data_IF_309748426134
#
_entry.id   IF_309748426134
#
_cell.length_a   1.000
_cell.length_b   1.000
_cell.length_c   1.000
_cell.angle_alpha   90.00
_cell.angle_beta   90.00
_cell.angle_gamma   90.00
#
_symmetry.space_group_name_H-M   'P 1'
#
loop_
_entity.id
_entity.type
_entity.pdbx_description
1 polymer ?
#
# COMPACT_ATOMS: atom_id res chain seq x y z
N UNK A 1 -15.55 -4.45 12.88
CA UNK A 1 -16.40 -4.51 13.95
C UNK A 1 -17.93 -4.80 13.69
N UNK A 2 -18.51 -5.79 12.51
CA UNK A 2 -19.60 -5.41 11.84
C UNK A 2 -20.24 -6.43 11.58
N UNK A 3 -19.55 -7.87 11.28
CA UNK A 3 -19.76 -9.09 11.16
C UNK A 3 -20.26 -10.23 12.20
N UNK A 4 -19.18 -10.29 12.83
CA UNK A 4 -19.69 -10.65 14.00
C UNK A 4 -20.49 -10.50 15.11
N UNK A 5 -21.34 -9.31 14.98
CA UNK A 5 -22.20 -8.73 15.97
C UNK A 5 -23.86 -9.05 15.02
N UNK A 6 -23.76 -9.46 13.72
CA UNK A 6 -24.98 -9.77 13.33
C UNK A 6 -24.73 -11.40 13.37
N UNK A 7 -23.93 -11.82 13.19
CA UNK A 7 -23.62 -13.67 13.43
C UNK A 7 -24.39 -13.67 14.96
N UNK A 8 -23.54 -13.25 16.14
CA UNK A 8 -24.09 -13.42 17.24
C UNK A 8 -25.80 -13.04 17.62
N UNK A 9 -26.39 -12.08 16.86
CA UNK A 9 -27.66 -11.54 17.01
C UNK A 9 -28.68 -12.73 16.46
N UNK A 10 -28.37 -12.89 15.26
CA UNK A 10 -28.83 -14.48 14.55
C UNK A 10 -28.88 -15.61 15.19
N UNK A 11 -27.61 -16.00 16.47
CA UNK A 11 -27.42 -16.98 16.97
C UNK A 11 -28.45 -17.34 18.19
N UNK A 12 -28.72 -15.87 18.38
CA UNK A 12 -29.55 -15.68 19.82
C UNK A 12 -31.02 -15.39 19.42
N UNK A 13 -31.50 -15.14 18.02
CA UNK A 13 -32.76 -15.26 17.37
C UNK A 13 -33.54 -16.40 17.76
N UNK A 14 -32.48 -16.62 16.79
CA UNK A 14 -32.84 -18.55 15.97
C UNK A 14 -33.26 -19.91 16.63
N UNK A 15 -33.45 -19.72 18.11
CA UNK A 15 -33.79 -20.99 18.65
C UNK A 15 -35.09 -22.03 18.15
N UNK A 16 -35.49 -21.90 17.10
CA UNK A 16 -36.68 -22.64 16.64
C UNK A 16 -36.52 -23.07 15.13
N UNK A 17 -35.85 -23.18 14.40
CA UNK A 17 -36.09 -23.66 12.95
C UNK A 17 -34.56 -24.41 12.22
N UNK A 18 -35.01 -24.98 12.14
CA UNK A 18 -33.76 -25.95 11.62
C UNK A 18 -33.21 -25.73 10.15
N UNK A 19 -32.88 -24.40 9.93
CA UNK A 19 -31.47 -24.06 8.37
C UNK A 19 -30.22 -24.57 7.96
N UNK A 20 -30.12 -24.87 7.20
CA UNK A 20 -29.22 -25.64 6.53
C UNK A 20 -27.82 -24.68 6.94
N UNK A 21 -27.12 -24.71 7.47
CA UNK A 21 -25.61 -24.10 7.80
C UNK A 21 -24.92 -24.01 6.71
N UNK A 22 -25.16 -23.07 5.56
CA UNK A 22 -24.09 -22.89 4.61
C UNK A 22 -22.89 -21.91 5.57
N UNK A 23 -21.99 -23.18 5.85
CA UNK A 23 -20.53 -22.04 6.60
C UNK A 23 -20.02 -21.37 4.93
N UNK A 24 -19.25 -20.34 5.37
CA UNK A 24 -18.98 -19.62 4.36
C UNK A 24 -18.06 -19.81 3.54
N UNK A 25 -17.42 -21.05 4.36
CA UNK A 25 -15.97 -21.78 3.64
C UNK A 25 -16.67 -23.18 3.71
N UNK A 26 -17.10 -23.84 2.74
CA UNK A 26 -17.40 -25.02 2.26
C UNK A 26 -15.84 -25.63 2.31
N UNK A 27 -15.68 -25.74 3.39
CA UNK A 27 -14.73 -27.42 3.94
C UNK A 27 -15.38 -28.83 4.00
N UNK A 28 -15.57 -29.18 2.94
CA UNK A 28 -15.89 -30.77 3.07
C UNK A 28 -15.36 -31.61 4.79
N UNK A 29 -15.74 -31.22 5.54
CA UNK A 29 -15.06 -32.08 6.37
C UNK A 29 -16.57 -33.10 6.91
N UNK A 30 -16.14 -34.27 6.74
CA UNK A 30 -17.12 -35.33 6.86
C UNK A 30 -17.28 -36.16 8.14
N UNK A 31 -17.42 -35.05 9.38
CA UNK A 31 -17.65 -35.46 10.61
C UNK A 31 -18.81 -34.60 11.63
N UNK A 32 -19.25 -35.50 12.31
CA UNK A 32 -20.76 -35.88 13.08
C UNK A 32 -20.79 -34.47 13.57
N UNK A 33 -22.44 -34.59 14.17
CA UNK A 33 -22.46 -32.91 14.70
C UNK A 33 -21.84 -32.96 16.20
N UNK A 34 -21.60 -33.50 16.45
CA UNK A 34 -20.54 -33.67 18.23
C UNK A 34 -19.50 -32.86 18.24
N UNK A 35 -18.80 -32.78 16.99
CA UNK A 35 -17.33 -32.00 16.72
C UNK A 35 -17.45 -30.51 16.28
N UNK A 36 -19.05 -30.31 15.76
CA UNK A 36 -19.11 -28.90 15.22
C UNK A 36 -18.32 -27.75 16.13
N UNK A 37 -18.83 -27.66 17.16
CA UNK A 37 -18.61 -26.76 18.01
C UNK A 37 -17.08 -26.42 17.98
N UNK A 38 -15.76 -27.74 18.21
CA UNK A 38 -14.35 -27.81 18.04
C UNK A 38 -14.07 -27.39 16.96
N UNK A 39 -14.40 -27.74 15.83
CA UNK A 39 -14.32 -27.13 14.44
C UNK A 39 -14.62 -25.39 14.65
N UNK A 40 -15.70 -24.80 14.65
CA UNK A 40 -16.14 -23.81 14.46
C UNK A 40 -14.99 -22.84 15.58
N UNK A 41 -14.59 -23.46 16.78
CA UNK A 41 -13.34 -22.95 17.40
C UNK A 41 -11.94 -22.87 17.30
N UNK A 42 -12.04 -24.01 16.09
CA UNK A 42 -10.75 -23.92 15.64
C UNK A 42 -10.71 -22.93 14.38
N UNK A 43 -11.49 -22.65 13.94
CA UNK A 43 -12.10 -21.88 12.76
C UNK A 43 -11.77 -20.50 12.74
N UNK A 44 -11.95 -20.14 14.28
CA UNK A 44 -12.73 -18.83 14.57
C UNK A 44 -10.71 -18.66 15.39
N UNK A 45 -10.22 -19.76 15.84
CA UNK A 45 -9.29 -19.68 16.87
C UNK A 45 -8.38 -19.24 15.29
N UNK A 46 -7.94 -20.35 14.11
CA UNK A 46 -7.04 -19.77 13.22
C UNK A 46 -6.96 -18.30 12.60
N UNK A 47 -8.43 -17.74 12.77
CA UNK A 47 -8.99 -16.39 11.73
C UNK A 47 -8.21 -15.20 12.86
N UNK A 48 -8.25 -15.44 14.04
CA UNK A 48 -7.82 -14.58 14.72
C UNK A 48 -7.00 -14.75 15.30
N UNK A 49 -5.92 -15.31 15.16
CA UNK A 49 -4.56 -15.58 14.77
C UNK A 49 -3.49 -15.13 14.05
N UNK A 50 -4.37 -15.56 12.33
CA UNK A 50 -4.03 -14.80 11.19
C UNK A 50 -4.06 -13.34 10.83
N UNK A 51 -5.19 -12.85 11.67
CA UNK A 51 -5.76 -11.67 11.43
C UNK A 51 -4.74 -10.66 12.16
N UNK A 52 -4.62 -11.17 13.22
CA UNK A 52 -3.67 -10.57 14.68
C UNK A 52 -1.96 -10.57 13.79
N UNK A 53 -1.56 -11.68 13.15
CA UNK A 53 -0.37 -11.81 12.62
C UNK A 53 -0.34 -10.52 11.30
N UNK A 54 -1.34 -10.59 10.69
CA UNK A 54 -1.50 -9.37 9.13
C UNK A 54 -1.42 -8.43 9.73
N UNK A 55 -2.20 -7.92 10.85
CA UNK A 55 -2.26 -6.14 11.15
C UNK A 55 -0.61 -6.40 11.58
N UNK A 56 -0.50 -6.97 12.53
CA UNK A 56 1.28 -6.74 13.07
C UNK A 56 2.22 -6.75 12.10
N UNK A 57 2.15 -7.65 11.08
CA UNK A 57 3.24 -7.25 9.98
C UNK A 57 3.12 -6.04 9.24
N UNK A 58 1.87 -5.84 8.61
CA UNK A 58 1.47 -4.54 8.37
C UNK A 58 1.61 -3.31 9.09
N UNK A 59 1.57 -3.08 10.26
CA UNK A 59 1.79 -2.04 11.17
C UNK A 59 3.10 -2.00 11.16
N UNK A 60 4.35 -2.89 11.42
CA UNK A 60 5.79 -3.07 11.40
C UNK A 60 6.09 -2.43 9.91
N UNK A 61 6.03 -2.73 8.97
CA UNK A 61 5.75 -2.57 7.89
C UNK A 61 5.25 -0.91 7.30
N UNK A 62 4.42 -0.13 7.98
CA UNK A 62 4.09 0.68 7.64
C UNK A 62 4.89 1.89 8.46
N UNK A 63 5.46 1.44 9.82
CA UNK A 63 6.28 1.94 11.01
C UNK A 63 7.45 2.23 10.28
N UNK A 64 7.86 0.89 9.65
CA UNK A 64 9.38 1.22 8.61
C UNK A 64 9.49 2.40 7.57
N UNK A 65 8.08 2.36 7.11
CA UNK A 65 8.35 3.29 5.49
C UNK A 65 8.14 4.58 6.17
N UNK A 66 7.32 4.81 7.59
CA UNK A 66 7.29 6.40 8.43
C UNK A 66 8.30 6.42 8.66
N UNK A 67 9.52 5.71 9.24
CA UNK A 67 10.68 5.42 9.89
C UNK A 67 11.51 6.32 8.40
N UNK A 68 12.04 5.95 7.27
CA UNK A 68 12.20 6.08 6.12
C UNK A 68 11.96 7.77 6.06
N UNK A 69 10.85 7.99 5.85
CA UNK A 69 10.23 8.88 5.52
C UNK A 69 10.19 9.95 6.33
N UNK A 70 10.35 10.03 7.76
CA UNK A 70 10.83 10.77 8.83
C UNK A 70 12.91 11.12 8.59
N UNK A 71 13.32 10.35 8.29
CA UNK A 71 14.61 10.39 8.67
C UNK A 71 14.63 11.51 6.98
N UNK A 72 14.37 11.33 6.21
CA UNK A 72 14.70 12.13 4.99
C UNK A 72 13.81 13.23 5.11
N UNK A 73 12.28 13.59 6.09
CA UNK A 73 12.79 15.42 6.34
C UNK A 73 13.33 15.55 7.33
N UNK A 74 13.85 14.78 8.13
CA UNK A 74 14.93 15.16 9.56
C UNK A 74 16.15 15.81 8.68
N UNK A 75 17.01 15.25 7.33
CA UNK A 75 17.58 15.71 6.91
C UNK A 75 17.19 16.97 6.18
N UNK A 76 16.45 17.18 5.16
CA UNK A 76 15.73 18.13 5.01
C UNK A 76 15.77 19.23 5.66
N UNK A 77 14.93 19.05 6.78
CA UNK A 77 14.96 20.36 7.50
C UNK A 77 17.11 20.77 7.93
N UNK A 78 17.47 20.05 8.68
CA UNK A 78 19.00 20.15 8.89
C UNK A 78 19.76 21.27 7.66
N UNK A 79 19.35 20.37 6.52
CA UNK A 79 19.90 21.08 5.43
C UNK A 79 19.41 22.78 5.11
N UNK A 80 18.32 22.78 5.37
CA UNK A 80 17.38 24.26 5.35
C UNK A 80 18.13 25.20 6.74
N UNK A 81 18.24 24.17 7.58
CA UNK A 81 18.74 25.49 9.04
C UNK A 81 20.03 25.65 8.81
N UNK A 82 20.89 24.58 8.49
CA UNK A 82 22.42 24.93 8.06
C UNK A 82 23.00 25.91 7.16
N UNK A 83 22.21 25.83 6.11
CA UNK A 83 22.25 27.33 5.43
C UNK A 83 21.79 28.52 5.42
N UNK A 84 20.26 28.24 6.40
CA UNK A 84 20.01 29.59 6.90
C UNK A 84 20.76 30.19 8.17
N UNK A 85 21.76 29.24 8.61
CA UNK A 85 22.82 30.18 9.14
C UNK A 85 24.42 30.52 8.54
N UNK A 86 24.34 29.98 7.38
CA UNK A 86 25.37 30.51 7.05
C UNK A 86 25.00 31.69 5.51
N UNK A 87 23.71 32.49 5.78
CA UNK A 87 23.20 33.25 5.00
C UNK A 87 23.72 34.47 6.07
N UNK A 88 22.90 34.27 7.16
CA UNK A 88 23.03 35.09 8.56
C UNK A 88 24.51 36.06 8.74
N UNK A 89 25.51 35.80 7.91
CA UNK A 89 26.96 36.24 7.64
C UNK A 89 27.81 36.59 9.66
N UNK A 90 27.12 36.16 10.20
CA UNK A 90 28.10 35.78 11.31
C UNK A 90 28.40 34.80 11.96
N UNK A 91 29.79 34.39 10.83
CA UNK A 91 30.53 33.23 10.89
C UNK A 91 31.59 33.61 11.58
N UNK A 92 31.85 32.86 12.35
CA UNK A 92 33.42 32.24 13.05
C UNK A 92 33.83 31.40 12.61
N UNK A 93 35.44 30.64 12.89
CA UNK A 93 35.49 29.93 12.19
C UNK A 93 35.21 28.36 12.53
N UNK A 94 35.11 28.49 13.71
CA UNK A 94 34.63 27.81 14.72
C UNK A 94 32.86 26.98 14.47
N UNK A 95 31.75 28.03 13.89
CA UNK A 95 30.51 27.69 13.49
C UNK A 95 30.59 27.33 12.36
N UNK A 96 31.91 27.57 11.41
CA UNK A 96 31.80 27.24 10.20
C UNK A 96 32.25 25.60 10.09
N UNK A 97 33.27 24.79 11.04
CA UNK A 97 33.48 23.62 11.36
C UNK A 97 32.03 22.59 11.92
N UNK A 98 31.29 23.47 12.64
CA UNK A 98 30.18 23.02 13.24
C UNK A 98 29.07 22.86 11.96
N UNK A 99 28.79 23.40 11.21
CA UNK A 99 28.24 23.53 9.60
C UNK A 99 28.72 22.63 9.09
N UNK A 100 29.97 22.15 8.98
CA UNK A 100 30.47 21.24 7.79
C UNK A 100 30.41 19.93 8.13
N UNK A 101 29.90 19.97 9.86
CA UNK A 101 29.97 18.65 10.53
C UNK A 101 28.47 17.79 10.08
N UNK A 102 27.73 19.25 10.41
CA UNK A 102 26.35 18.51 10.36
C UNK A 102 26.05 18.50 9.05
N UNK A 103 26.71 19.28 7.99
CA UNK A 103 26.18 18.83 6.30
C UNK A 103 26.72 17.49 6.46
N UNK A 104 27.72 16.60 6.58
CA UNK A 104 28.16 15.74 6.11
C UNK A 104 27.27 14.48 7.05
N UNK A 105 27.03 14.80 8.35
CA UNK A 105 26.01 13.89 9.19
C UNK A 105 24.52 14.14 8.07
N UNK A 106 24.21 15.05 7.69
CA UNK A 106 22.95 15.14 6.84
C UNK A 106 23.14 14.23 5.76
N UNK A 107 24.30 14.70 4.88
CA UNK A 107 24.71 13.59 3.66
C UNK A 107 24.70 11.93 4.14
N UNK A 108 25.29 11.73 5.05
CA UNK A 108 24.99 10.29 5.64
C UNK A 108 23.74 10.09 6.23
N UNK A 109 22.93 10.36 6.44
CA UNK A 109 21.74 10.10 7.07
C UNK A 109 21.29 10.10 5.99
N UNK A 110 20.72 11.19 4.55
CA UNK A 110 19.90 10.70 3.38
C UNK A 110 20.64 9.25 2.59
N UNK A 111 21.88 8.91 3.02
CA UNK A 111 22.72 7.99 1.77
C UNK A 111 21.94 6.47 2.89
N UNK A 112 22.45 6.91 4.26
CA UNK A 112 21.49 5.49 5.14
C UNK A 112 20.51 5.04 4.89
N UNK A 113 19.36 6.14 4.90
CA UNK A 113 17.82 6.34 4.31
C UNK A 113 17.70 5.78 3.18
N UNK A 114 18.22 5.94 2.13
CA UNK A 114 18.14 5.26 0.80
C UNK A 114 18.81 3.85 0.59
N UNK A 115 19.77 3.84 1.42
CA UNK A 115 20.10 2.33 1.30
C UNK A 115 18.90 1.58 2.53
N UNK A 116 18.38 1.77 2.96
CA UNK A 116 16.89 1.62 4.27
C UNK A 116 15.62 1.14 3.48
N UNK A 117 15.81 2.24 2.98
CA UNK A 117 14.33 2.20 1.42
C UNK A 117 14.46 1.40 0.53
N UNK A 118 15.55 1.11 -0.14
CA UNK A 118 15.86 0.06 -1.02
C UNK A 118 16.19 -0.96 -0.82
N UNK A 119 16.85 -1.25 0.46
CA UNK A 119 16.82 -2.56 1.46
C UNK A 119 15.09 -3.78 1.39
N UNK A 120 14.60 -2.40 2.07
CA UNK A 120 13.01 -2.68 2.49
C UNK A 120 12.21 -3.17 1.05
N UNK A 121 12.62 -2.36 -0.06
CA UNK A 121 11.70 -2.91 -1.68
C UNK A 121 12.76 -4.30 -2.20
N UNK A 122 13.96 -4.04 -1.58
CA UNK A 122 13.99 -5.43 -2.31
C UNK A 122 13.90 -6.78 -1.43
N UNK A 123 13.74 -6.86 0.01
CA UNK A 123 13.19 -7.89 0.80
C UNK A 123 11.82 -8.36 0.56
N UNK A 124 10.99 -7.11 0.32
CA UNK A 124 9.45 -7.55 -0.06
C UNK A 124 8.95 -7.48 -1.57
N UNK A 125 10.37 -7.65 -2.26
CA UNK A 125 9.81 -7.45 -3.78
C UNK A 125 9.73 -8.36 -4.17
N UNK A 126 9.88 -9.87 -3.57
CA UNK A 126 9.33 -11.24 -4.59
C UNK A 126 7.91 -11.55 -3.77
N UNK A 127 7.51 -10.77 -2.07
CA UNK A 127 6.33 -11.16 -2.04
C UNK A 127 5.16 -10.10 -2.53
N UNK A 128 5.54 -9.13 -2.86
CA UNK A 128 4.76 -8.11 -4.18
C UNK A 128 4.72 -8.65 -5.52
N UNK A 129 5.19 -9.18 -6.00
CA UNK A 129 5.21 -9.71 -6.83
C UNK A 129 4.10 -10.98 -7.28
N UNK A 130 4.36 -11.55 -6.24
CA UNK A 130 3.29 -12.74 -6.05
C UNK A 130 2.17 -12.40 -5.10
N UNK A 131 2.08 -10.87 -4.79
CA UNK A 131 0.52 -10.38 -3.78
C UNK A 131 0.21 -10.03 -5.34
N UNK A 132 0.82 -8.93 -6.50
CA UNK A 132 0.10 -8.56 -7.60
C UNK A 132 -0.89 -9.69 -8.18
N UNK A 133 0.32 -10.89 -8.58
CA UNK A 133 -0.16 -12.08 -9.29
C UNK A 133 -1.63 -12.59 -8.58
N UNK A 134 -1.65 -12.82 -7.84
CA UNK A 134 -3.08 -13.11 -6.87
C UNK A 134 -3.79 -12.27 -7.09
N UNK A 135 -3.42 -10.72 -6.88
CA UNK A 135 -4.71 -9.85 -7.35
C UNK A 135 -5.19 -9.61 -8.35
N UNK A 136 -4.40 -9.44 -9.23
CA UNK A 136 -5.08 -9.98 -10.92
C UNK A 136 -5.88 -11.05 -10.81
N UNK A 137 -5.38 -11.76 -10.32
CA UNK A 137 -6.19 -13.34 -10.87
C UNK A 137 -7.24 -13.27 -9.92
N UNK A 138 -7.36 -12.78 -8.98
CA UNK A 138 -8.84 -12.56 -8.27
C UNK A 138 -9.76 -11.53 -8.39
N UNK A 139 -9.06 -10.51 -9.07
CA UNK A 139 -10.20 -9.39 -9.45
C UNK A 139 -10.76 -9.71 -11.01
N UNK A 140 -9.82 -11.06 -11.78
CA UNK A 140 -10.23 -11.71 -12.74
C UNK A 140 -11.30 -12.34 -12.61
N UNK A 141 -11.20 -13.18 -11.38
CA UNK A 141 -12.35 -14.50 -10.98
C UNK A 141 -13.40 -13.38 -10.36
N UNK A 142 -13.22 -12.73 -9.69
CA UNK A 142 -14.53 -11.52 -9.62
C UNK A 142 -15.08 -11.07 -10.16
N UNK A 143 -14.80 -10.23 -11.57
CA UNK A 143 -15.48 -9.94 -12.31
C UNK A 143 -16.16 -10.68 -13.30
N UNK A 144 -15.31 -12.50 -13.49
CA UNK A 144 -16.05 -13.42 -13.88
C UNK A 144 -17.77 -13.42 -13.29
N UNK A 145 -17.28 -13.97 -12.07
CA UNK A 145 -18.63 -14.45 -11.13
C UNK A 145 -19.36 -12.63 -11.26
N UNK A 146 -19.37 -11.68 -11.32
CA UNK A 146 -20.03 -10.36 -11.23
C UNK A 146 -21.01 -10.41 -12.89
N UNK A 147 -19.95 -10.73 -13.86
CA UNK A 147 -20.91 -11.30 -15.39
C UNK A 147 -21.21 -12.82 -15.26
N UNK A 148 -21.20 -13.70 -14.58
CA UNK A 148 -22.48 -14.48 -14.37
C UNK A 148 -23.51 -14.41 -13.81
N UNK A 149 -23.61 -13.53 -12.21
CA UNK A 149 -24.76 -13.45 -11.86
C UNK A 149 -25.52 -12.35 -12.52
N UNK A 150 -24.87 -11.92 -13.24
CA UNK A 150 -25.54 -10.67 -13.91
C UNK A 150 -26.52 -11.47 -15.56
N UNK A 151 -25.80 -12.36 -15.92
CA UNK A 151 -26.26 -12.75 -16.86
C UNK A 151 -27.58 -14.10 -16.79
N UNK A 152 -27.03 -14.73 -15.04
CA UNK A 152 -28.03 -16.10 -15.51
C UNK A 152 -29.07 -15.98 -14.18
N UNK A 153 -28.51 -15.45 -12.88
CA UNK A 153 -29.56 -15.05 -11.99
C UNK A 153 -28.86 -14.07 -10.84
N UNK A 154 -30.36 -12.89 -10.58
CA UNK A 154 -29.63 -11.83 -9.97
C UNK A 154 -29.58 -12.30 -8.59
N UNK A 155 -28.82 -12.88 -7.63
CA UNK A 155 -28.41 -13.36 -6.32
C UNK A 155 -27.58 -12.02 -5.54
N UNK A 156 -28.50 -11.20 -4.76
CA UNK A 156 -27.76 -9.79 -3.79
C UNK A 156 -26.78 -10.71 -3.08
N UNK A 157 -26.69 -11.72 -2.39
CA UNK A 157 -25.45 -11.88 -1.43
C UNK A 157 -24.47 -12.18 -2.01
N UNK A 158 -23.96 -12.74 -3.15
CA UNK A 158 -23.15 -13.05 -3.81
C UNK A 158 -22.50 -11.86 -4.39
N UNK A 159 -23.63 -11.19 -5.28
CA UNK A 159 -22.60 -9.77 -5.36
C UNK A 159 -22.64 -8.71 -4.40
N UNK A 160 -23.18 -9.14 -3.66
CA UNK A 160 -22.38 -8.12 -2.25
C UNK A 160 -20.63 -8.63 -1.58
N UNK A 161 -20.81 -9.81 -1.49
CA UNK A 161 -19.56 -10.68 -1.04
C UNK A 161 -18.97 -10.37 -2.42
N UNK A 162 -19.15 -10.86 -3.91
CA UNK A 162 -17.52 -9.72 -4.67
C UNK A 162 -17.35 -8.67 -4.53
N UNK A 163 -18.16 -8.12 -4.34
CA UNK A 163 -17.78 -6.61 -4.18
C UNK A 163 -17.25 -6.43 -3.12
N UNK A 164 -17.65 -6.93 -1.80
CA UNK A 164 -16.34 -6.54 -0.82
C UNK A 164 -14.94 -6.70 -0.72
N UNK A 165 -14.94 -8.45 -1.47
CA UNK A 165 -13.74 -8.60 -1.83
C UNK A 165 -12.94 -7.78 -2.72
N UNK A 166 -13.49 -7.46 -3.60
CA UNK A 166 -12.90 -6.82 -4.74
C UNK A 166 -12.67 -5.17 -4.03
N UNK A 167 -13.16 -4.71 -3.27
CA UNK A 167 -13.33 -3.60 -3.01
C UNK A 167 -12.03 -3.56 -1.95
N UNK A 168 -11.89 -4.97 -0.99
CA UNK A 168 -10.80 -4.79 -0.05
C UNK A 168 -9.28 -4.72 -0.59
N UNK A 169 -9.51 -5.45 -2.38
CA UNK A 169 -8.27 -5.96 -2.65
C UNK A 169 -7.96 -4.75 -3.60
N UNK A 170 -8.90 -3.80 -3.98
CA UNK A 170 -8.29 -2.35 -4.20
C UNK A 170 -7.83 -1.33 -3.30
N UNK A 171 -8.72 -1.70 -1.93
CA UNK A 171 -7.99 -0.47 -1.00
C UNK A 171 -6.83 -0.99 -0.39
N UNK A 172 -6.36 -2.62 -0.34
CA UNK A 172 -5.06 -2.74 -0.42
C UNK A 172 -4.24 -2.48 -1.25
N UNK A 173 -4.05 -2.32 -2.76
CA UNK A 173 -3.34 -1.79 -3.92
C UNK A 173 -2.80 -0.27 -3.65
N UNK A 174 -4.34 0.38 -3.64
CA UNK A 174 -4.04 1.72 -2.68
C UNK A 174 -2.71 2.41 -2.02
N UNK A 175 -2.89 1.42 -0.80
CA UNK A 175 -2.45 1.35 0.12
C UNK A 175 -1.47 1.49 0.07
N UNK A 176 -0.72 -0.05 -0.67
CA UNK A 176 0.56 -0.27 -1.39
C UNK A 176 1.35 1.36 -2.23
N UNK A 177 0.46 1.35 -2.78
CA UNK A 177 0.92 2.09 -4.11
C UNK A 177 0.86 4.01 -2.98
N UNK A 178 0.57 3.90 -2.44
CA UNK A 178 0.59 5.08 -1.52
C UNK A 178 1.61 5.30 -0.60
N UNK A 179 2.24 4.17 -0.31
CA UNK A 179 3.43 4.24 0.43
C UNK A 179 4.55 4.23 -0.56
N UNK A 180 4.65 4.00 -1.50
CA UNK A 180 5.55 3.77 -2.75
C UNK A 180 5.86 5.20 -3.02
N UNK A 181 4.56 5.85 -3.29
CA UNK A 181 4.56 7.39 -3.64
C UNK A 181 5.02 8.20 -2.80
N UNK A 182 5.22 8.03 -1.46
CA UNK A 182 5.01 8.87 0.14
C UNK A 182 6.36 8.73 0.17
N UNK A 183 7.43 7.60 -0.41
CA UNK A 183 8.90 7.16 -0.35
C UNK A 183 9.48 8.57 -1.30
N UNK A 184 8.95 8.41 -2.81
CA UNK A 184 9.26 8.77 -3.32
C UNK A 184 9.40 10.52 -3.20
N UNK A 185 8.59 10.63 -2.82
CA UNK A 185 7.88 12.30 -2.46
C UNK A 185 8.72 12.68 -1.72
N UNK A 186 8.96 12.07 -0.57
CA UNK A 186 9.79 12.14 0.94
C UNK A 186 11.08 12.44 0.43
N UNK A 187 11.48 11.82 -0.98
CA UNK A 187 13.24 11.54 -1.43
C UNK A 187 13.63 12.87 -2.10
N UNK A 188 12.38 13.31 -2.85
CA UNK A 188 12.22 14.45 -4.06
C UNK A 188 12.32 15.46 -2.88
N UNK A 189 12.00 15.46 -1.70
CA UNK A 189 11.37 17.00 -0.97
C UNK A 189 12.30 17.71 -0.62
N UNK A 190 13.55 16.32 -0.34
CA UNK A 190 15.24 17.01 0.00
C UNK A 190 15.99 17.30 -1.12
N UNK A 191 15.28 16.74 -2.41
CA UNK A 191 16.13 17.74 -3.56
C UNK A 191 15.43 18.97 -3.73
N UNK A 192 14.67 19.14 -3.91
CA UNK A 192 13.20 20.32 -3.50
C UNK A 192 13.95 21.11 -2.54
N UNK A 193 13.98 20.90 -1.55
CA UNK A 193 14.75 21.91 -0.40
C UNK A 193 15.91 22.24 -0.27
N UNK A 194 16.75 21.05 -1.06
CA UNK A 194 18.63 21.28 -1.21
C UNK A 194 18.32 22.43 -2.99
N UNK A 195 17.73 22.62 -3.77
CA UNK A 195 17.56 23.15 -4.44
C UNK A 195 17.39 24.60 -4.16
N UNK A 196 16.06 24.96 -3.37
CA UNK A 196 14.71 26.03 -3.44
C UNK A 196 16.08 26.91 -2.13
N UNK A 197 17.05 26.58 -1.75
CA UNK A 197 17.63 27.02 -0.54
C UNK A 197 19.04 28.15 -1.30
N UNK A 198 18.94 29.27 -0.63
CA UNK A 198 20.60 30.23 -1.54
C UNK A 198 21.40 29.75 -1.56
N UNK A 199 21.55 28.29 -1.51
CA UNK A 199 23.42 27.63 -1.57
C UNK A 199 24.38 28.33 -2.65
N UNK A 200 23.72 28.57 -3.37
CA UNK A 200 24.94 30.38 -3.93
C UNK A 200 25.71 31.00 -3.50
N UNK A 201 24.57 31.23 -2.13
CA UNK A 201 25.80 32.75 -1.31
C UNK A 201 26.03 31.99 0.13
N UNK A 202 26.03 30.70 -0.01
CA UNK A 202 27.00 29.77 0.75
C UNK A 202 29.01 29.64 0.33
N UNK A 203 29.45 29.40 1.43
CA UNK A 203 31.01 29.26 1.35
C UNK A 203 31.00 27.74 0.41
N UNK A 204 32.49 27.96 -0.52
CA UNK A 204 32.44 27.17 -1.77
C UNK A 204 32.41 25.83 -1.14
N UNK A 205 32.60 25.31 0.00
CA UNK A 205 32.65 23.74 0.24
C UNK A 205 31.66 23.60 0.45
N UNK A 206 30.42 24.08 0.80
CA UNK A 206 28.82 23.98 1.11
C UNK A 206 28.68 23.57 -0.33
N UNK A 207 28.18 24.45 -1.54
CA UNK A 207 28.32 24.35 -2.66
C UNK A 207 28.37 23.12 -3.29
N UNK A 208 29.98 22.57 -3.32
CA UNK A 208 30.53 21.44 -3.87
C UNK A 208 29.55 20.56 -3.23
N UNK A 209 29.12 20.22 -1.46
CA UNK A 209 28.15 19.45 -1.73
C UNK A 209 26.74 18.96 -1.76
N UNK A 210 26.29 20.76 -2.30
CA UNK A 210 24.62 20.71 -2.62
C UNK A 210 24.74 19.89 -3.74
N UNK A 211 25.48 20.43 -4.69
CA UNK A 211 25.68 19.90 -6.10
C UNK A 211 26.36 18.42 -6.27
N UNK A 212 26.84 18.02 -5.35
CA UNK A 212 26.70 16.19 -5.31
C UNK A 212 24.77 15.91 -5.01
N UNK A 213 24.35 16.49 -3.77
CA UNK A 213 23.25 16.30 -3.61
C UNK A 213 21.89 16.19 -4.78
N UNK A 214 21.89 17.33 -5.56
CA UNK A 214 21.67 18.03 -6.21
C UNK A 214 21.41 16.83 -7.34
N UNK A 215 22.76 16.56 -8.15
CA UNK A 215 23.06 15.64 -9.23
C UNK A 215 22.63 14.33 -8.33
N UNK A 216 22.58 14.11 -7.39
CA UNK A 216 21.83 12.59 -7.04
C UNK A 216 20.64 12.20 -6.85
N UNK A 217 20.04 13.81 -6.55
CA UNK A 217 18.26 13.88 -6.73
C UNK A 217 17.34 14.03 -7.86
N UNK A 218 18.81 14.39 -8.56
CA UNK A 218 18.39 14.44 -10.37
C UNK A 218 17.68 12.87 -10.87
N UNK A 219 18.67 12.23 -10.65
CA UNK A 219 18.31 10.56 -10.69
C UNK A 219 16.93 10.49 -10.06
N UNK A 220 15.76 9.93 -11.01
CA UNK A 220 14.53 9.53 -10.44
C UNK A 220 14.95 8.55 -9.61
N UNK A 221 14.53 8.51 -7.97
CA UNK A 221 14.18 7.32 -6.92
C UNK A 221 13.03 7.01 -7.43
N UNK A 222 12.78 5.83 -8.63
CA UNK A 222 12.16 5.41 -8.66
C UNK A 222 11.81 3.93 -7.48
N UNK A 223 10.80 3.26 -6.92
CA UNK A 223 10.77 2.32 -6.16
C UNK A 223 9.87 1.14 -7.20
N UNK A 224 11.06 0.40 -8.14
CA UNK A 224 10.93 -0.72 -9.10
C UNK A 224 11.11 -1.83 -7.84
N UNK A 225 9.37 -2.44 -8.14
CA UNK A 225 8.98 -3.49 -8.10
C UNK A 225 9.15 -4.47 -9.00
N UNK A 226 10.62 -5.42 -8.98
CA UNK A 226 11.04 -6.21 -9.69
C UNK A 226 11.21 -5.72 -11.18
N UNK A 227 11.48 -4.69 -11.61
CA UNK A 227 12.13 -4.28 -12.49
C UNK A 227 10.70 -3.39 -13.54
N UNK A 228 9.68 -4.24 -13.30
CA UNK A 228 8.46 -3.98 -14.42
C UNK A 228 7.44 -2.72 -13.53
N UNK A 229 7.03 -2.64 -12.28
CA UNK A 229 6.30 -2.04 -11.61
C UNK A 229 6.48 -0.72 -10.89
N UNK A 230 6.41 0.53 -11.17
CA UNK A 230 6.79 1.72 -10.36
C UNK A 230 5.93 1.74 -8.93
N UNK A 231 5.95 1.62 -8.05
CA UNK A 231 4.44 1.84 -6.94
C UNK A 231 4.64 3.20 -6.52
N UNK A 232 3.19 3.49 -7.63
CA UNK A 232 2.82 5.22 -7.74
C UNK A 232 1.86 5.43 -7.86
N UNK A 233 0.99 6.33 -7.74
CA UNK A 233 -0.58 6.53 -7.54
C UNK A 233 -1.30 6.39 -9.47
N UNK A 234 -0.18 7.05 -9.84
CA UNK A 234 -0.14 7.01 -11.44
C UNK A 234 -0.54 5.05 -11.66
N UNK A 235 0.57 4.32 -11.69
CA UNK A 235 0.21 2.75 -11.57
C UNK A 235 -1.52 2.77 -11.33
N UNK A 236 -1.96 2.77 -10.09
CA UNK A 236 -2.68 2.25 -9.57
C UNK A 236 -3.88 2.71 -10.53
N UNK A 237 -4.00 4.32 -10.63
CA UNK A 237 -4.85 5.17 -11.46
C UNK A 237 -5.09 4.35 -12.65
N UNK A 238 -3.94 3.75 -13.68
CA UNK A 238 -4.43 3.01 -14.92
C UNK A 238 -4.78 1.82 -14.86
N UNK A 239 -4.62 0.65 -13.67
CA UNK A 239 -5.61 -0.33 -13.40
C UNK A 239 -6.91 -0.10 -12.86
N UNK A 240 -6.93 1.00 -12.52
CA UNK A 240 -8.69 1.38 -11.52
C UNK A 240 -8.70 1.48 -12.60
N UNK A 241 -8.83 2.41 -13.73
CA UNK A 241 -9.38 2.66 -15.05
C UNK A 241 -9.58 1.88 -15.82
N UNK A 242 -8.94 0.47 -16.53
CA UNK A 242 -8.86 -0.65 -17.09
C UNK A 242 -10.28 -1.44 -16.03
N UNK A 243 -10.21 -1.51 -14.87
CA UNK A 243 -11.41 -2.48 -14.22
C UNK A 243 -12.46 -1.75 -14.27
N UNK A 244 -12.57 -0.19 -14.60
CA UNK A 244 -13.82 0.57 -14.53
C UNK A 244 -14.43 -0.03 -16.28
N UNK A 245 -13.45 0.42 -17.24
CA UNK A 245 -14.21 0.03 -18.47
C UNK A 245 -14.30 -1.73 -18.81
N UNK A 246 -13.94 -2.88 -18.01
CA UNK A 246 -13.99 -4.04 -18.10
C UNK A 246 -15.43 -4.20 -17.63
N UNK A 247 -15.94 -3.61 -16.72
CA UNK A 247 -16.91 -3.22 -16.11
C UNK A 247 -18.48 -3.23 -16.63
N UNK A 248 -17.54 -1.57 -17.37
CA UNK A 248 -18.73 -1.03 -18.22
C UNK A 248 -19.14 -1.64 -19.44
N UNK A 249 -17.93 -2.75 -20.30
CA UNK A 249 -17.90 -3.47 -21.56
C UNK A 249 -19.05 -4.60 -20.77
N UNK A 250 -19.13 -5.14 -20.02
CA UNK A 250 -20.10 -6.33 -19.34
C UNK A 250 -21.23 -5.80 -18.90
N UNK A 251 -21.52 -4.55 -18.58
CA UNK A 251 -23.08 -4.13 -18.45
C UNK A 251 -23.96 -3.88 -19.53
N UNK A 252 -22.68 -3.32 -20.98
CA UNK A 252 -22.88 -2.86 -22.31
C UNK A 252 -23.63 -4.80 -23.07
N UNK A 253 -22.88 -5.62 -22.73
CA UNK A 253 -23.00 -6.48 -23.42
C UNK A 253 -24.24 -7.17 -22.52
N UNK A 254 -24.18 -7.24 -21.66
CA UNK A 254 -25.66 -7.89 -21.20
C UNK A 254 -26.91 -7.47 -21.58
N UNK A 255 -26.82 -5.48 -21.85
CA UNK A 255 -27.90 -4.93 -22.34
C UNK A 255 -28.38 -5.35 -23.52
N UNK A 256 -27.14 -5.79 -24.28
CA UNK A 256 -26.71 -6.30 -25.99
C UNK A 256 -27.92 -7.73 -26.20
N UNK A 257 -27.59 -8.20 -25.02
CA UNK A 257 -28.27 -9.57 -24.97
C UNK A 257 -29.35 -9.73 -24.92
N UNK A 258 -30.12 -8.90 -23.98
CA UNK A 258 -30.94 -8.49 -23.43
C UNK A 258 -32.18 -7.90 -24.89
N UNK A 259 -31.62 -6.94 -25.21
CA UNK A 259 -32.69 -6.26 -26.74
C UNK A 259 -32.21 -7.21 -27.84
N UNK A 260 -31.61 -8.08 -28.24
CA UNK A 260 -31.19 -9.23 -28.86
C UNK A 260 -32.42 -10.32 -28.98
N UNK A 261 -32.66 -10.89 -27.57
CA UNK A 261 -33.70 -11.61 -27.17
C UNK A 261 -33.37 -12.79 -27.19
N UNK A 262 -31.78 -13.43 -27.24
CA UNK A 262 -31.60 -14.59 -27.26
C UNK A 262 -31.33 -15.11 -25.54
N UNK A 263 -32.22 -15.60 -25.38
CA UNK A 263 -32.72 -16.63 -24.09
C UNK A 263 -31.47 -17.52 -23.87
#
# INVERSE_FOLDING_TARGET
>A
MGPILLELIDIVLSTNVSRSYHLQICTEYFIDERYFYLLLFHVNATLTIGSIALLATGSLLFVYVQHACGMFKIASYRIKKAIHICTLKDLNTQKEILIYKDLIRVVDIHRKSMTFSNYLVSRFQISYMFLIVFGVLSISINIFRIFQIVLLEYNTGELLLCFAITSSCFVYMFICNLIGQQIIDHNNDIFLTAYKVQWYVTPLFIQRLILILLQRGSKSFHLKVGGLFVASLECFATVHKIYIYFISFTIVLKIYFLYNGIK
#
